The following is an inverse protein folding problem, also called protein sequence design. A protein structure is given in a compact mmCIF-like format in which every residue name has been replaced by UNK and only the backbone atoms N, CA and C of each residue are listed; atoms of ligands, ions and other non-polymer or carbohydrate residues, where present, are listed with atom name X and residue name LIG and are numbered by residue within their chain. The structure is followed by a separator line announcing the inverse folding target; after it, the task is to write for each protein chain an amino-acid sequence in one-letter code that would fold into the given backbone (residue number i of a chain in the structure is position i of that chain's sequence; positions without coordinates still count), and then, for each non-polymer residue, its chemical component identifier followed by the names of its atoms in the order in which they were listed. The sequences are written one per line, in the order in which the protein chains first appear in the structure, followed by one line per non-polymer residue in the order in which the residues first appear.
data_IF_763257405566
#
_entry.id   IF_763257405566
#
_cell.length_a   1.000
_cell.length_b   1.000
_cell.length_c   1.000
_cell.angle_alpha   90.00
_cell.angle_beta   90.00
_cell.angle_gamma   90.00
#
_symmetry.space_group_name_H-M   'P 1'
#
loop_
_entity.id
_entity.type
_entity.pdbx_description
1 polymer ?
#
# COMPACT_ATOMS: atom_id res chain seq x y z
N UNK A 1 -8.30 -8.60 -13.02
CA UNK A 1 -9.10 -7.79 -11.97
C UNK A 1 -8.35 -7.39 -10.73
N UNK A 2 -7.16 -8.16 -9.92
CA UNK A 2 -7.19 -7.90 -8.87
C UNK A 2 -6.23 -6.64 -8.87
N UNK A 3 -5.46 -5.96 -9.64
CA UNK A 3 -4.86 -4.90 -10.29
C UNK A 3 -5.62 -3.54 -10.51
N UNK A 4 -6.80 -3.95 -10.43
CA UNK A 4 -7.78 -2.69 -10.89
C UNK A 4 -7.95 -2.49 -9.32
N UNK A 5 -8.67 -3.46 -8.53
CA UNK A 5 -8.58 -2.94 -7.08
C UNK A 5 -7.30 -2.13 -5.74
N UNK A 6 -6.29 -2.82 -6.52
CA UNK A 6 -5.13 -2.07 -6.14
C UNK A 6 -5.10 -0.43 -6.50
N UNK A 7 -5.20 -0.51 -7.97
CA UNK A 7 -5.33 0.87 -8.20
C UNK A 7 -6.18 1.99 -7.45
N UNK A 8 -8.06 1.47 -7.29
CA UNK A 8 -9.12 2.01 -6.37
C UNK A 8 -8.19 1.77 -4.79
N UNK A 9 -8.09 1.46 -4.47
CA UNK A 9 -7.25 2.21 -3.12
C UNK A 9 -6.25 3.05 -3.12
N UNK A 10 -5.60 3.47 -3.95
CA UNK A 10 -4.76 4.65 -4.38
C UNK A 10 -5.55 5.65 -4.23
N UNK A 11 -6.63 5.90 -4.28
CA UNK A 11 -8.04 6.86 -4.34
C UNK A 11 -7.39 7.92 -2.64
N UNK A 12 -6.96 6.71 -1.99
CA UNK A 12 -6.07 6.98 -0.25
C UNK A 12 -5.07 8.20 -0.87
N UNK A 13 -4.14 8.36 -1.76
CA UNK A 13 -2.78 8.09 -1.90
C UNK A 13 -3.20 10.27 -2.58
N UNK A 14 -4.34 9.94 -3.67
CA UNK A 14 -4.82 11.40 -4.09
C UNK A 14 -5.35 12.25 -3.22
N UNK A 15 -6.34 11.50 -2.30
CA UNK A 15 -6.70 12.35 -1.12
C UNK A 15 -6.53 12.88 -0.23
N UNK A 16 -5.44 12.52 0.00
CA UNK A 16 -3.98 12.61 1.20
C UNK A 16 -3.57 14.07 0.10
N UNK A 17 -2.87 13.49 -0.81
CA UNK A 17 -1.94 14.72 -1.47
C UNK A 17 -3.38 15.94 -1.72
N UNK A 18 -4.31 15.70 -2.03
CA UNK A 18 -5.05 17.01 -2.21
C UNK A 18 -5.57 17.87 -1.06
N UNK A 19 -5.94 17.01 0.08
CA UNK A 19 -6.26 17.29 1.16
C UNK A 19 -4.91 18.18 2.25
N UNK A 20 -3.33 17.57 1.71
CA UNK A 20 -2.53 18.43 1.87
C UNK A 20 -2.05 19.85 0.94
N UNK A 21 -2.42 19.67 0.06
CA UNK A 21 -2.44 21.17 -0.92
C UNK A 21 -3.70 21.70 -0.36
N UNK A 22 -4.72 21.60 0.28
CA UNK A 22 -6.00 22.37 0.73
C UNK A 22 -5.50 23.20 1.90
N UNK A 23 -4.53 22.29 2.55
CA UNK A 23 -3.94 22.89 4.30
C UNK A 23 -3.07 23.44 4.28
N UNK A 24 -2.39 24.12 3.28
CA UNK A 24 -1.14 24.81 2.74
C UNK A 24 0.21 24.24 2.81
N UNK A 25 0.13 22.92 2.56
CA UNK A 25 1.42 22.37 2.16
C UNK A 25 1.64 22.37 1.06
N UNK A 26 3.34 22.77 0.83
CA UNK A 26 4.16 22.85 -0.70
C UNK A 26 3.33 21.57 -1.22
N UNK A 27 3.62 21.47 -2.89
CA UNK A 27 3.09 20.42 -3.36
C UNK A 27 4.24 19.13 -3.49
N UNK A 28 5.28 19.35 -2.30
CA UNK A 28 6.59 18.77 -2.26
C UNK A 28 6.24 17.71 -1.19
N UNK A 29 5.46 18.66 -0.21
CA UNK A 29 5.20 18.02 1.22
C UNK A 29 4.24 17.38 0.80
N UNK A 30 2.98 18.16 0.23
CA UNK A 30 2.08 17.15 -0.53
C UNK A 30 1.66 16.00 -0.56
N UNK A 31 2.80 15.67 -1.47
CA UNK A 31 3.20 14.55 -2.63
C UNK A 31 4.26 13.48 -1.12
N UNK A 32 4.97 13.77 -0.04
CA UNK A 32 5.55 13.40 0.26
C UNK A 32 4.22 12.41 1.44
N UNK A 33 3.14 13.63 2.05
CA UNK A 33 2.66 13.36 2.65
C UNK A 33 1.12 11.68 1.88
N UNK A 34 0.97 12.39 0.64
CA UNK A 34 -0.24 11.83 0.15
C UNK A 34 -0.24 9.99 0.05
N UNK A 35 1.76 9.92 0.14
CA UNK A 35 1.81 8.35 0.11
C UNK A 35 1.23 7.71 1.59
N UNK A 36 1.09 8.29 2.61
CA UNK A 36 0.58 7.72 3.61
C UNK A 36 -0.24 6.87 3.36
N UNK A 37 -1.62 7.62 2.69
CA UNK A 37 -3.37 7.32 2.14
C UNK A 37 -2.37 5.85 1.49
N UNK A 38 -1.70 5.60 0.83
CA UNK A 38 -1.35 4.03 0.19
C UNK A 38 -1.67 2.85 1.36
N UNK A 39 -1.11 3.36 3.02
CA UNK A 39 -0.36 2.38 4.52
C UNK A 39 0.71 2.05 3.85
N UNK A 40 1.75 2.52 3.22
CA UNK A 40 2.79 1.94 2.66
C UNK A 40 4.38 2.61 3.35
N UNK A 41 4.42 2.11 4.64
CA UNK A 41 5.01 2.98 5.47
C UNK A 41 6.73 3.39 4.59
N UNK A 42 7.61 2.27 4.53
CA UNK A 42 8.64 2.35 3.82
C UNK A 42 8.92 3.13 2.40
N UNK A 43 8.01 2.82 1.76
CA UNK A 43 7.70 4.12 0.19
C UNK A 43 7.36 5.61 1.12
N UNK A 44 6.46 5.85 1.93
CA UNK A 44 6.56 7.01 2.35
C UNK A 44 8.13 7.87 3.22
N UNK A 45 8.67 6.96 3.48
CA UNK A 45 10.02 7.51 4.10
C UNK A 45 10.60 7.32 2.90
N UNK A 46 10.64 6.25 2.03
CA UNK A 46 11.58 7.04 0.64
C UNK A 46 10.72 8.03 0.28
N UNK A 47 9.84 8.79 -0.50
CA UNK A 47 9.38 9.76 -0.89
C UNK A 47 9.92 10.71 -0.08
N UNK A 48 9.39 10.79 1.50
CA UNK A 48 9.70 12.07 1.92
C UNK A 48 11.52 12.26 2.21
N UNK A 49 11.95 11.18 2.28
CA UNK A 49 13.61 12.11 2.24
C UNK A 49 13.84 12.49 1.01
N UNK A 50 13.45 11.97 -0.17
CA UNK A 50 13.46 13.18 -1.67
C UNK A 50 12.53 14.49 -1.17
N UNK A 51 11.80 14.55 -0.65
CA UNK A 51 10.67 15.83 -1.44
C UNK A 51 10.41 16.13 -0.17
N UNK A 52 10.65 15.98 1.28
CA UNK A 52 9.88 16.52 2.12
C UNK A 52 10.77 16.32 3.23
N UNK A 53 12.51 16.40 3.28
CA UNK A 53 12.88 15.63 4.52
C UNK A 53 13.05 16.41 6.13
N UNK A 54 12.44 17.76 5.91
CA UNK A 54 12.23 17.94 7.25
C UNK A 54 10.85 17.28 7.75
N UNK A 55 9.85 16.57 7.55
CA UNK A 55 8.49 16.57 7.82
C UNK A 55 8.81 14.68 7.80
N UNK A 56 10.06 14.41 7.73
CA UNK A 56 10.21 12.70 7.79
C UNK A 56 10.00 11.62 8.66
N UNK A 57 9.88 12.64 10.21
CA UNK A 57 9.94 11.83 11.06
C UNK A 57 8.61 11.91 11.57
N UNK A 58 7.09 13.01 11.09
CA UNK A 58 5.82 13.10 10.88
C UNK A 58 5.55 12.11 10.53
N UNK A 59 5.73 11.73 8.64
CA UNK A 59 5.35 11.42 8.09
C UNK A 59 5.26 9.71 8.52
N UNK A 60 6.97 9.13 8.71
CA UNK A 60 7.54 7.95 9.51
C UNK A 60 6.36 7.31 10.09
N UNK A 61 6.29 8.12 11.49
CA UNK A 61 5.03 7.66 12.72
C UNK A 61 3.55 7.83 12.17
N UNK A 62 3.12 8.81 11.14
CA UNK A 62 1.94 8.16 11.00
C UNK A 62 1.35 7.06 10.06
N UNK A 63 3.03 7.19 9.21
CA UNK A 63 2.35 6.09 8.20
C UNK A 63 2.62 4.69 8.92
N UNK A 64 3.51 4.38 9.91
CA UNK A 64 3.99 2.93 10.66
C UNK A 64 2.58 2.86 11.89
N UNK A 65 2.42 3.84 12.19
CA UNK A 65 0.61 3.91 13.12
C UNK A 65 -0.21 2.98 12.51
N UNK A 66 -0.48 3.67 11.36
CA UNK A 66 -1.33 3.13 10.47
C UNK A 66 -1.52 2.28 9.90
N UNK A 67 -0.65 1.47 9.66
CA UNK A 67 0.01 0.24 9.20
C UNK A 67 -0.55 -0.75 10.04
N UNK A 68 0.33 -0.24 11.27
CA UNK A 68 -0.51 -1.20 13.07
C UNK A 68 -2.03 -1.08 13.37
N UNK A 69 -2.67 0.41 12.71
CA UNK A 69 -3.99 0.27 13.50
C UNK A 69 -5.05 -0.34 12.16
N UNK A 70 -4.45 -0.70 11.31
CA UNK A 70 -5.32 -1.86 9.46
C UNK A 70 -6.00 -2.77 10.51
N UNK A 71 -6.00 -3.47 11.38
CA UNK A 71 -7.08 -4.37 12.19
C UNK A 71 -8.11 -3.53 12.75
N UNK A 72 -7.79 -2.44 13.06
CA UNK A 72 -8.76 -1.82 14.05
C UNK A 72 -9.63 -0.55 12.83
N UNK A 73 -8.75 0.31 12.20
CA UNK A 73 -9.61 0.93 11.00
C UNK A 73 -10.40 0.14 10.14
N UNK A 74 -9.97 -0.51 9.56
CA UNK A 74 -10.23 -1.52 8.08
C UNK A 74 -11.84 -1.97 8.41
N UNK A 75 -12.12 -2.51 9.50
CA UNK A 75 -13.11 -3.65 9.88
C UNK A 75 -14.33 -2.96 10.25
N UNK A 76 -14.58 -1.71 10.99
CA UNK A 76 -15.82 -0.64 10.86
C UNK A 76 -16.26 0.06 9.46
N UNK A 77 -15.05 0.06 8.39
CA UNK A 77 -14.88 1.19 7.26
C UNK A 77 -15.99 -0.02 6.45
N UNK A 78 -14.77 -1.28 6.16
CA UNK A 78 -15.25 -2.43 5.71
C UNK A 78 -17.32 -2.75 5.47
N UNK A 79 -17.31 -2.61 7.11
CA UNK A 79 -18.96 -3.24 7.35
C UNK A 79 -20.19 -1.94 7.09
N UNK A 80 -19.11 -0.86 6.92
CA UNK A 80 -20.46 0.57 6.62
C UNK A 80 -20.51 0.41 5.20
N UNK A 81 -19.35 -0.01 3.81
CA UNK A 81 -19.45 0.42 2.58
C UNK A 81 -20.49 -1.07 2.18
N UNK A 82 -20.58 -1.96 3.34
CA UNK A 82 -20.90 -3.57 2.75
C UNK A 82 -22.37 -4.29 2.85
N UNK A 83 -23.33 -4.28 2.99
CA UNK A 83 -23.94 -5.70 3.11
C UNK A 83 -23.77 -6.46 3.96
N UNK A 84 -24.33 -7.49 4.71
CA UNK A 84 -24.36 -9.01 5.34
C UNK A 84 -24.27 -9.20 4.06
N UNK A 85 -25.46 -9.43 3.02
CA UNK A 85 -24.93 -10.64 1.89
C UNK A 85 -24.01 -10.53 1.40
N UNK A 86 -23.58 -9.16 1.42
CA UNK A 86 -22.21 -9.17 0.33
C UNK A 86 -21.45 -9.62 0.85
N UNK A 87 -21.36 -9.79 2.30
CA UNK A 87 -19.55 -10.22 2.92
C UNK A 87 -19.62 -11.72 3.18
N UNK A 88 -21.15 -12.17 2.71
CA UNK A 88 -21.48 -13.99 2.36
C UNK A 88 -20.90 -14.21 1.58
N UNK A 89 -20.37 -13.80 0.38
CA UNK A 89 -20.47 -14.12 -0.80
C UNK A 89 -18.94 -14.86 -0.72
N UNK A 90 -18.79 -16.12 -1.38
CA UNK A 90 -17.91 -17.37 -1.18
C UNK A 90 -17.35 -17.33 -2.58
N UNK A 91 -16.51 -16.88 -2.72
CA UNK A 91 -15.73 -16.55 -3.53
C UNK A 91 -14.81 -18.11 -4.70
N UNK A 92 -15.03 -18.53 -5.57
CA UNK A 92 -14.22 -20.02 -6.03
C UNK A 92 -12.87 -19.65 -6.06
N UNK A 93 -12.24 -20.74 -6.14
CA UNK A 93 -11.35 -21.66 -6.00
C UNK A 93 -10.51 -20.33 -7.04
N UNK A 94 -9.22 -20.02 -6.89
CA UNK A 94 -8.51 -19.25 -7.86
C UNK A 94 -7.73 -20.72 -8.60
N UNK A 95 -7.23 -20.12 -9.96
CA UNK A 95 -6.43 -20.34 -11.05
C UNK A 95 -5.18 -21.27 -10.13
N UNK A 96 -5.18 -22.65 -10.46
CA UNK A 96 -3.31 -22.75 -10.55
C UNK A 96 -2.47 -21.62 -11.57
N UNK A 97 -1.28 -21.33 -10.66
CA UNK A 97 -0.53 -21.18 -11.18
C UNK A 97 0.40 -21.47 -11.05
N UNK A 98 1.04 -21.77 -12.97
CA UNK A 98 2.20 -22.40 -13.06
C UNK A 98 3.56 -22.31 -12.29
N UNK A 99 4.74 -23.16 -11.77
CA UNK A 99 6.13 -22.54 -11.68
C UNK A 99 6.86 -21.59 -12.27
N UNK A 100 6.79 -21.96 -13.46
CA UNK A 100 6.86 -21.43 -14.80
C UNK A 100 6.62 -19.49 -15.00
N UNK A 101 4.96 -19.18 -14.25
CA UNK A 101 4.11 -18.11 -14.49
C UNK A 101 4.93 -17.47 -13.34
N UNK A 102 5.06 -18.02 -11.98
CA UNK A 102 5.85 -17.22 -10.75
C UNK A 102 6.98 -16.87 -10.97
N UNK A 103 7.81 -17.03 -11.84
CA UNK A 103 9.31 -17.01 -11.88
C UNK A 103 9.24 -15.63 -13.18
N UNK A 104 8.70 -15.82 -14.08
CA UNK A 104 8.46 -14.71 -15.04
C UNK A 104 8.19 -13.81 -14.65
N UNK A 105 6.39 -13.55 -14.01
CA UNK A 105 6.12 -12.66 -13.72
C UNK A 105 6.88 -11.42 -13.03
N UNK A 106 7.99 -11.57 -12.12
CA UNK A 106 8.61 -10.92 -11.75
C UNK A 106 9.64 -10.01 -12.55
N UNK A 107 10.18 -10.68 -13.29
CA UNK A 107 11.21 -10.71 -14.33
C UNK A 107 10.29 -9.35 -15.54
N UNK A 108 9.10 -10.12 -16.01
CA UNK A 108 8.48 -9.29 -17.14
C UNK A 108 8.31 -8.05 -16.60
N UNK A 109 7.59 -7.98 -14.83
CA UNK A 109 7.18 -6.74 -14.14
C UNK A 109 8.24 -5.52 -14.49
N UNK A 110 9.34 -6.50 -13.60
CA UNK A 110 10.41 -4.98 -13.57
C UNK A 110 11.02 -4.54 -14.79
N UNK A 111 10.98 -5.29 -15.78
CA UNK A 111 11.89 -4.51 -17.02
C UNK A 111 10.68 -4.02 -17.57
N UNK A 112 9.44 -4.32 -17.65
CA UNK A 112 8.16 -3.25 -18.12
C UNK A 112 8.02 -2.12 -17.48
N UNK A 113 7.91 -2.29 -16.17
CA UNK A 113 7.46 -0.97 -15.54
C UNK A 113 8.99 0.20 -15.34
N UNK A 114 10.11 -0.58 -15.02
CA UNK A 114 11.22 0.12 -14.62
C UNK A 114 11.25 0.82 -16.34
N UNK A 115 11.12 0.47 -17.05
CA UNK A 115 11.25 0.87 -18.60
C UNK A 115 10.21 2.33 -18.92
N UNK A 116 9.04 2.36 -18.31
CA UNK A 116 8.24 3.28 -18.19
C UNK A 116 8.54 4.09 -17.07
N UNK A 117 8.98 4.05 -16.22
CA UNK A 117 9.43 4.51 -14.95
C UNK A 117 10.91 4.16 -14.54
N UNK A 118 11.67 4.63 -14.83
CA UNK A 118 13.13 4.48 -14.13
C UNK A 118 13.05 4.71 -12.83
N UNK A 119 12.48 5.62 -11.71
CA UNK A 119 12.62 6.41 -10.97
C UNK A 119 11.77 4.95 -9.85
N UNK A 120 11.20 4.23 -10.10
CA UNK A 120 11.05 3.34 -9.08
C UNK A 120 11.59 1.81 -9.55
N UNK A 121 12.35 1.70 -10.17
CA UNK A 121 13.14 0.46 -10.73
C UNK A 121 14.15 -0.01 -9.26
N UNK A 122 14.40 0.55 -8.03
CA UNK A 122 14.65 0.50 -6.60
C UNK A 122 14.05 -0.25 -6.00
N UNK A 123 12.91 0.23 -5.84
CA UNK A 123 11.63 -0.33 -4.75
C UNK A 123 11.58 -1.38 -5.73
N UNK A 124 10.29 -1.41 -6.74
CA UNK A 124 10.34 -2.14 -7.69
C UNK A 124 11.07 -3.44 -7.67
N UNK A 125 11.99 -3.21 -8.40
CA UNK A 125 13.38 -4.54 -8.57
C UNK A 125 13.66 -4.70 -6.96
N UNK A 126 13.60 -4.52 -5.99
CA UNK A 126 13.98 -5.38 -4.52
C UNK A 126 12.57 -6.03 -3.95
N UNK A 127 11.28 -5.73 -4.48
CA UNK A 127 10.27 -6.35 -4.00
C UNK A 127 10.68 -7.45 -5.30
N UNK A 128 10.21 -7.12 -6.69
CA UNK A 128 10.07 -8.95 -7.22
C UNK A 128 11.52 -9.40 -6.97
N UNK A 129 12.94 -8.97 -6.97
CA UNK A 129 13.50 -9.59 -6.48
C UNK A 129 13.70 -10.77 -5.43
N UNK A 130 12.88 -10.29 -4.43
CA UNK A 130 12.56 -10.91 -3.14
C UNK A 130 11.38 -12.36 -3.35
N UNK A 131 10.56 -11.51 -4.27
CA UNK A 131 9.67 -12.74 -5.19
C UNK A 131 10.34 -13.78 -5.75
N UNK A 132 11.20 -13.33 -6.60
CA UNK A 132 12.00 -14.32 -7.40
C UNK A 132 12.85 -15.09 -6.61
N UNK A 133 13.51 -15.11 -5.28
CA UNK A 133 14.05 -15.50 -4.40
C UNK A 133 13.23 -16.84 -3.97
N UNK A 134 12.15 -16.29 -3.63
CA UNK A 134 11.22 -17.34 -3.00
C UNK A 134 10.47 -18.42 -3.95
N UNK A 135 9.71 -18.02 -5.28
CA UNK A 135 9.36 -18.45 -6.02
C UNK A 135 10.35 -19.70 -7.20
N UNK A 136 11.94 -18.94 -6.91
CA UNK A 136 12.91 -19.76 -7.52
C UNK A 136 12.87 -21.51 -7.40
N UNK A 137 13.04 -21.37 -6.08
CA UNK A 137 12.76 -22.91 -5.37
C UNK A 137 14.67 -23.14 -5.20
N UNK A 138 15.29 -22.46 -5.83
CA UNK A 138 16.99 -22.59 -5.73
C UNK A 138 17.27 -21.89 -4.78
N UNK A 139 17.41 -20.78 -4.41
CA UNK A 139 17.63 -19.71 -3.56
C UNK A 139 16.86 -19.35 -1.79
N UNK A 140 16.70 -20.97 -1.45
CA UNK A 140 15.27 -20.57 -0.10
C UNK A 140 16.35 -19.94 0.64
N UNK A 141 17.48 -20.12 0.99
CA UNK A 141 18.96 -19.76 1.94
C UNK A 141 18.79 -18.03 1.94
N UNK A 142 18.79 -17.85 0.85
CA UNK A 142 18.38 -16.25 0.35
C UNK A 142 17.48 -15.57 0.87
N UNK A 143 16.34 -16.46 0.52
CA UNK A 143 14.84 -15.76 0.69
C UNK A 143 14.99 -16.17 1.92
N UNK A 144 15.38 -16.89 3.06
CA UNK A 144 15.07 -16.73 4.48
C UNK A 144 16.09 -15.85 5.05
N UNK A 145 17.30 -15.84 4.46
CA UNK A 145 17.80 -14.58 5.39
C UNK A 145 17.60 -13.10 4.94
N UNK A 146 16.64 -12.88 4.04
CA UNK A 146 15.64 -11.42 3.50
C UNK A 146 14.88 -11.11 4.50
N UNK A 147 14.06 -12.55 4.67
CA UNK A 147 12.90 -12.21 5.56
C UNK A 147 12.80 -12.38 7.36
N UNK A 148 14.22 -12.99 7.19
CA UNK A 148 14.53 -12.72 8.60
C UNK A 148 15.58 -12.05 9.27
N UNK A 149 17.00 -12.19 8.63
CA UNK A 149 17.78 -11.56 9.13
C UNK A 149 18.11 -9.86 8.66
N UNK A 150 18.22 -10.28 7.49
CA UNK A 150 18.33 -8.92 6.11
C UNK A 150 17.66 -7.77 7.21
N UNK A 151 15.77 -8.36 6.73
CA UNK A 151 15.13 -7.51 7.04
C UNK A 151 14.72 -6.90 8.55
N UNK A 152 15.23 -7.53 9.68
CA UNK A 152 15.31 -7.54 10.95
C UNK A 152 16.48 -5.78 11.31
N UNK A 153 17.78 -6.43 10.35
CA UNK A 153 19.02 -5.32 10.26
C UNK A 153 18.21 -4.11 9.67
N UNK A 154 18.16 -3.96 8.62
CA UNK A 154 17.75 -3.01 7.75
C UNK A 154 16.51 -2.06 8.87
N UNK A 155 15.26 -2.82 9.40
CA UNK A 155 14.72 -2.06 10.23
C UNK A 155 15.35 -1.70 11.89
N UNK A 156 16.10 -1.67 11.89
CA UNK A 156 16.65 -1.30 12.91
C UNK A 156 17.54 -0.22 12.54
N UNK A 157 18.09 0.01 11.61
CA UNK A 157 19.08 0.72 11.55
C UNK A 157 18.00 1.88 10.22
N UNK A 158 16.82 2.01 10.01
CA UNK A 158 15.46 2.56 9.74
C UNK A 158 15.17 2.66 11.15
N UNK A 159 14.85 2.44 11.99
CA UNK A 159 14.16 2.78 13.14
C UNK A 159 14.90 3.89 13.66
N UNK A 160 16.60 3.27 13.78
CA UNK A 160 17.10 4.52 14.37
C UNK A 160 17.40 5.39 13.93
N UNK A 161 18.07 5.57 12.69
CA UNK A 161 17.72 6.76 11.54
C UNK A 161 16.58 7.41 11.53
N UNK A 162 15.63 7.31 11.65
CA UNK A 162 14.21 7.98 11.31
C UNK A 162 14.08 8.55 13.01
N UNK A 163 14.10 8.32 14.06
CA UNK A 163 14.10 8.10 15.15
C UNK A 163 15.41 9.63 15.67
N UNK A 164 16.54 9.42 14.92
CA UNK A 164 17.62 10.58 14.96
C UNK A 164 16.83 12.28 14.19
N UNK A 165 16.08 11.90 13.28
CA UNK A 165 15.38 12.93 12.21
C UNK A 165 14.18 13.16 13.44
N UNK A 166 13.95 12.76 14.96
CA UNK A 166 13.14 13.64 14.98
C UNK A 166 13.01 14.61 16.09
N UNK A 167 12.74 15.69 16.29
CA UNK A 167 13.11 16.97 17.12
C UNK A 167 11.78 17.14 17.76
N UNK A 168 12.05 17.38 19.32
CA UNK A 168 10.58 17.89 20.16
C UNK A 168 9.88 18.68 19.07
N UNK A 169 10.72 20.15 18.64
CA UNK A 169 9.98 21.08 17.82
C UNK A 169 9.35 20.41 16.95
N UNK A 170 10.10 20.09 15.84
CA UNK A 170 9.23 19.35 14.52
C UNK A 170 8.04 18.44 14.95
N UNK A 171 8.38 17.66 15.84
CA UNK A 171 7.29 16.52 16.04
C UNK A 171 5.96 17.05 16.61
N UNK A 172 5.93 18.18 17.65
CA UNK A 172 4.98 18.82 19.00
C UNK A 172 4.87 20.15 17.64
N UNK A 173 4.45 19.64 16.39
CA UNK A 173 3.77 21.23 15.49
C UNK A 173 2.84 20.52 15.50
N UNK A 174 1.87 21.51 14.99
CA UNK A 174 0.37 21.76 14.22
C UNK A 174 0.50 21.35 13.06
N UNK A 175 1.36 21.49 12.14
CA UNK A 175 1.91 20.19 10.78
C UNK A 175 2.04 18.99 11.10
N UNK A 176 2.52 18.12 12.28
CA UNK A 176 2.55 16.82 12.34
C UNK A 176 1.13 16.46 12.37
N UNK A 177 0.07 16.99 13.62
CA UNK A 177 -0.96 16.89 13.68
C UNK A 177 -1.83 16.60 12.94
N UNK A 178 -1.78 17.76 12.18
CA UNK A 178 -2.50 17.69 10.30
C UNK A 178 -1.93 16.49 9.17
N UNK A 179 -0.78 16.26 9.41
CA UNK A 179 -0.39 15.27 8.69
C UNK A 179 -0.71 13.52 9.07
N UNK A 180 -0.92 13.52 10.56
CA UNK A 180 -1.50 12.41 11.26
C UNK A 180 -2.94 12.43 10.81
N UNK A 181 -3.85 13.29 11.10
CA UNK A 181 -5.56 13.40 10.57
C UNK A 181 -5.40 12.99 9.11
N UNK A 182 -4.61 13.90 8.43
CA UNK A 182 -5.06 13.64 7.24
C UNK A 182 -4.74 12.16 6.48
N UNK A 183 -3.52 11.66 7.46
CA UNK A 183 -3.74 10.58 6.86
C UNK A 183 -4.07 9.32 7.32
N UNK A 184 -5.03 9.28 8.72
CA UNK A 184 -6.22 8.86 9.33
C UNK A 184 -7.18 8.76 8.16
N UNK A 185 -7.62 9.97 7.93
CA UNK A 185 -8.67 10.73 6.70
C UNK A 185 -8.23 9.84 5.28
N UNK A 186 -7.06 9.76 4.92
CA UNK A 186 -6.80 9.05 3.71
C UNK A 186 -7.17 7.35 3.96
N UNK A 187 -6.21 7.18 4.69
CA UNK A 187 -6.28 5.42 4.60
C UNK A 187 -7.72 5.21 4.68
N UNK A 188 -8.87 5.44 5.67
CA UNK A 188 -10.11 5.33 5.75
C UNK A 188 -10.62 5.39 4.45
N UNK A 189 -10.26 6.56 3.43
CA UNK A 189 -10.59 6.91 2.14
C UNK A 189 -10.17 5.72 0.99
N UNK A 190 -9.15 5.08 1.25
CA UNK A 190 -8.47 4.50 0.38
C UNK A 190 -8.89 3.03 0.61
N UNK A 191 -9.22 2.52 2.05
CA UNK A 191 -10.15 1.59 2.70
C UNK A 191 -11.10 1.19 1.57
N UNK A 192 -12.10 2.72 1.86
CA UNK A 192 -13.46 2.41 0.88
C UNK A 192 -13.39 2.76 -0.17
N UNK A 193 -12.50 3.44 -1.09
CA UNK A 193 -12.27 3.37 -2.45
C UNK A 193 -12.17 1.52 -2.91
N UNK A 194 -11.32 0.91 -2.58
CA UNK A 194 -10.79 -0.52 -2.58
C UNK A 194 -12.08 -0.88 -2.63
N UNK A 195 -13.34 -1.13 -1.60
CA UNK A 195 -14.53 -1.86 -1.30
C UNK A 195 -15.23 -1.45 -2.14
N UNK A 196 -15.87 0.14 -2.42
CA UNK A 196 -16.75 0.61 -2.84
C UNK A 196 -16.18 -0.26 -4.87
N UNK A 197 -15.20 -0.28 -5.01
CA UNK A 197 -14.80 -0.55 -6.32
C UNK A 197 -14.56 -2.71 -6.54
N UNK A 198 -14.58 -2.88 -5.50
CA UNK A 198 -14.86 -4.42 -5.18
C UNK A 198 -16.30 -4.46 -4.90
N UNK A 199 -17.14 -3.54 -4.88
CA UNK A 199 -18.85 -3.58 -5.45
C UNK A 199 -19.08 -3.59 -6.56
N UNK A 200 -18.49 -2.66 -7.50
CA UNK A 200 -18.71 -2.17 -8.58
C UNK A 200 -18.15 -3.45 -9.20
N UNK A 201 -17.05 -4.01 -9.07
CA UNK A 201 -16.73 -5.64 -10.08
C UNK A 201 -17.26 -6.82 -9.56
N UNK A 202 -18.19 -6.87 -8.41
CA UNK A 202 -18.82 -7.67 -7.74
C UNK A 202 -20.65 -7.68 -8.73
N UNK A 203 -20.92 -6.44 -8.74
CA UNK A 203 -22.11 -5.94 -9.83
C UNK A 203 -21.59 -6.27 -11.35
N UNK A 204 -20.62 -6.21 -11.99
CA UNK A 204 -19.90 -6.56 -13.26
C UNK A 204 -19.95 -7.69 -13.66
N UNK A 205 -19.36 -8.80 -12.40
CA UNK A 205 -19.26 -10.18 -12.35
C UNK A 205 -20.71 -11.21 -11.63
N UNK A 206 -21.61 -10.48 -11.39
CA UNK A 206 -23.19 -11.23 -11.29
C UNK A 206 -22.96 -11.78 -9.66
N UNK A 207 -22.22 -10.80 -9.11
CA UNK A 207 -21.74 -11.50 -7.28
C UNK A 207 -20.95 -12.85 -7.10
N UNK A 208 -19.94 -12.67 -7.82
CA UNK A 208 -18.87 -13.87 -7.83
C UNK A 208 -17.86 -13.15 -6.95
N UNK A 209 -17.44 -11.83 -6.98
CA UNK A 209 -16.74 -11.03 -6.66
C UNK A 209 -16.88 -10.30 -5.24
N UNK A 210 -16.35 -10.81 -4.11
CA UNK A 210 -16.66 -10.43 -2.49
C UNK A 210 -15.92 -8.79 -2.56
N UNK A 211 -16.70 -8.09 -2.09
CA UNK A 211 -15.94 -6.72 -2.06
C UNK A 211 -15.04 -6.94 -0.95
N UNK A 212 -14.91 -7.39 -0.16
CA UNK A 212 -14.44 -7.27 1.37
C UNK A 212 -12.77 -7.23 0.40
N UNK A 213 -12.27 -8.16 -0.21
CA UNK A 213 -11.09 -7.94 -1.12
C UNK A 213 -10.48 -6.93 -1.68
N UNK A 214 -11.59 -5.88 -2.07
CA UNK A 214 -11.30 -4.33 -2.27
C UNK A 214 -10.57 -3.55 -0.92
N UNK A 215 -10.83 -3.72 0.55
CA UNK A 215 -9.89 -3.39 1.31
C UNK A 215 -8.91 -4.08 1.27
N UNK A 216 -8.15 -4.44 0.82
CA UNK A 216 -6.85 -5.21 0.64
C UNK A 216 -5.80 -4.54 -0.46
N UNK A 217 -6.44 -3.57 -1.02
CA UNK A 217 -6.08 -2.84 -2.20
C UNK A 217 -4.66 -1.63 -1.45
N UNK A 218 -4.90 -1.34 -0.44
CA UNK A 218 -3.86 -0.67 0.32
C UNK A 218 -2.38 -1.47 0.16
N UNK A 219 -1.76 -0.86 0.75
CA UNK A 219 -0.29 -1.88 0.81
C UNK A 219 0.31 -2.19 1.63
N UNK A 220 -0.96 -1.92 2.88
CA UNK A 220 -0.39 -3.25 4.18
C UNK A 220 -0.30 -4.41 4.13
N UNK A 221 0.88 -5.13 3.08
CA UNK A 221 1.05 -6.38 3.07
C UNK A 221 1.54 -7.57 4.25
N UNK A 222 1.28 -8.76 4.68
CA UNK A 222 0.01 -8.76 4.42
C UNK A 222 -1.62 -8.72 5.17
N UNK A 223 -1.50 -7.58 6.02
CA UNK A 223 -1.96 -7.21 7.30
C UNK A 223 -3.57 -6.64 6.40
N UNK A 224 -3.68 -5.97 5.18
CA UNK A 224 -4.85 -5.69 5.09
C UNK A 224 -5.87 -7.25 4.44
N UNK A 225 -4.62 -7.94 4.09
CA UNK A 225 -5.32 -8.98 3.65
C UNK A 225 -6.17 -10.23 4.58
N UNK A 226 -4.86 -10.25 5.70
CA UNK A 226 -5.50 -10.84 7.17
C UNK A 226 -7.05 -10.47 7.44
N UNK A 227 -7.18 -8.77 7.81
CA UNK A 227 -8.26 -7.96 8.00
C UNK A 227 -9.70 -8.54 6.99
N UNK A 228 -9.19 -8.68 5.79
CA UNK A 228 -10.60 -8.85 5.21
C UNK A 228 -11.33 -10.27 5.19
N UNK A 229 -9.69 -11.53 5.00
CA UNK A 229 -9.77 -12.64 6.07
C UNK A 229 -11.06 -12.63 7.12
N UNK A 230 -10.72 -11.78 8.22
CA UNK A 230 -11.46 -12.02 9.12
C UNK A 230 -12.78 -11.66 8.98
N UNK A 231 -12.78 -10.46 8.53
CA UNK A 231 -14.12 -9.98 8.26
C UNK A 231 -14.84 -10.51 7.69
N UNK A 232 -14.90 -11.44 6.49
CA UNK A 232 -15.30 -12.40 5.88
C UNK A 232 -15.90 -13.57 6.52
N UNK A 233 -14.74 -14.38 7.47
CA UNK A 233 -15.30 -15.49 8.22
C UNK A 233 -16.21 -15.34 8.97
N UNK A 234 -15.91 -13.69 9.90
CA UNK A 234 -17.56 -13.44 10.72
C UNK A 234 -18.36 -13.56 10.44
N UNK A 235 -18.88 -13.10 8.79
CA UNK A 235 -20.21 -12.85 8.38
C UNK A 235 -20.56 -14.39 7.70
N UNK A 236 -19.63 -15.16 7.45
CA UNK A 236 -19.49 -17.07 6.96
C UNK A 236 -18.22 -17.27 7.26
N UNK A 237 -18.06 -18.56 8.14
CA UNK A 237 -17.00 -19.27 8.14
C UNK A 237 -16.33 -20.37 7.11
N UNK A 238 -17.33 -20.44 6.21
CA UNK A 238 -16.78 -21.15 4.86
C UNK A 238 -15.96 -20.22 4.27
N UNK A 239 -16.00 -18.97 4.29
CA UNK A 239 -15.41 -17.60 3.50
C UNK A 239 -13.76 -17.46 3.08
N UNK A 240 -12.73 -18.49 2.87
CA UNK A 240 -11.54 -17.76 2.61
C UNK A 240 -11.25 -17.33 1.64
N UNK A 241 -11.47 -15.82 2.06
CA UNK A 241 -11.12 -14.62 1.39
C UNK A 241 -9.52 -14.10 1.49
N UNK A 242 -8.57 -14.56 2.14
CA UNK A 242 -6.99 -14.75 2.36
C UNK A 242 -6.29 -14.34 0.77
N UNK A 243 -6.51 -15.60 0.21
CA UNK A 243 -5.77 -16.33 -0.99
C UNK A 243 -6.47 -15.09 -2.17
N UNK A 244 -7.41 -14.58 -1.86
CA UNK A 244 -8.10 -13.74 -3.00
C UNK A 244 -7.84 -12.43 -2.49
N UNK A 245 -7.40 -11.53 -1.52
CA UNK A 245 -7.23 -10.54 -1.05
C UNK A 245 -5.71 -10.16 -1.28
N UNK A 246 -5.06 -11.28 -1.46
CA UNK A 246 -3.63 -11.36 -1.55
C UNK A 246 -3.22 -10.75 -2.79
N UNK A 247 -3.79 -10.93 -3.70
CA UNK A 247 -3.65 -10.51 -5.25
C UNK A 247 -3.98 -8.99 -5.06
N UNK A 248 -5.16 -7.92 -4.93
CA UNK A 248 -5.34 -6.76 -4.22
C UNK A 248 -4.00 -6.42 -3.77
N UNK A 249 -4.01 -6.80 -2.63
CA UNK A 249 -2.53 -6.23 -1.63
C UNK A 249 -1.21 -6.09 -2.40
N UNK A 250 -0.79 -6.79 -3.15
CA UNK A 250 0.37 -6.77 -3.63
C UNK A 250 0.10 -6.24 -4.68
N UNK A 251 -0.91 -5.56 -5.67
CA UNK A 251 -1.61 -4.80 -6.61
C UNK A 251 -1.31 -2.98 -5.98
N UNK A 252 -1.43 -3.33 -4.84
CA UNK A 252 -1.56 -1.88 -4.12
C UNK A 252 0.02 -1.48 -3.48
N UNK A 253 0.95 -2.50 -3.55
CA UNK A 253 1.99 -2.00 -2.96
C UNK A 253 2.79 -1.81 -4.30
N UNK A 254 2.56 -2.37 -5.37
CA UNK A 254 3.03 -1.61 -7.02
C UNK A 254 2.22 -0.54 -7.19
N UNK A 255 1.03 0.07 -7.00
CA UNK A 255 0.26 0.70 -7.37
C UNK A 255 1.01 2.25 -5.99
N UNK A 256 1.52 1.68 -4.98
CA UNK A 256 1.77 2.92 -3.71
C UNK A 256 3.32 3.15 -4.61
N UNK A 257 4.22 2.27 -5.01
CA UNK A 257 5.18 2.44 -5.53
C UNK A 257 5.33 3.01 -7.34
N UNK A 258 4.32 2.94 -7.85
CA UNK A 258 4.17 3.99 -8.61
C UNK A 258 3.92 5.43 -8.44
N UNK A 259 3.06 5.47 -7.53
CA UNK A 259 2.46 7.09 -7.27
C UNK A 259 3.60 7.36 -6.68
N UNK A 260 4.89 7.18 -6.11
CA UNK A 260 5.58 7.76 -5.31
C UNK A 260 6.65 7.69 -6.53
N UNK A 261 7.03 6.88 -7.39
CA UNK A 261 8.31 7.37 -8.83
C UNK A 261 7.64 8.06 -9.30
N UNK A 262 6.20 8.59 -10.22
CA UNK A 262 5.82 9.46 -10.88
C UNK A 262 5.81 10.85 -10.22
N UNK A 263 5.59 11.19 -9.07
CA UNK A 263 5.44 12.33 -7.97
C UNK A 263 6.94 13.63 -8.47
N UNK A 264 7.97 12.55 -8.08
CA UNK A 264 9.02 13.33 -8.13
C UNK A 264 8.99 13.88 -9.23
N UNK A 265 9.13 13.04 -10.54
CA UNK A 265 9.27 13.29 -12.21
C UNK A 265 7.99 14.59 -12.56
N UNK A 266 6.92 14.72 -11.90
CA UNK A 266 5.78 15.56 -12.44
C UNK A 266 6.67 17.14 -11.55
N UNK A 267 6.96 17.30 -10.69
CA UNK A 267 8.13 18.06 -9.58
C UNK A 267 8.91 18.85 -10.60
N UNK A 268 9.91 17.77 -11.18
CA UNK A 268 10.99 18.28 -11.53
C UNK A 268 10.68 18.86 -13.24
N UNK A 269 9.65 18.24 -13.81
CA UNK A 269 9.38 18.89 -14.99
C UNK A 269 8.80 20.09 -14.84
N UNK A 270 7.59 20.35 -13.67
CA UNK A 270 7.00 21.93 -13.65
C UNK A 270 8.26 22.22 -13.49
N UNK A 271 9.33 22.58 -12.77
CA UNK A 271 10.10 23.59 -12.22
C UNK A 271 11.03 23.87 -13.42
N UNK A 272 11.30 23.35 -14.74
CA UNK A 272 11.97 23.01 -15.24
C UNK A 272 11.09 23.85 -16.61
N UNK A 273 10.18 24.52 -16.42
CA UNK A 273 9.30 25.20 -17.43
C UNK A 273 8.93 26.89 -16.59
N UNK A 274 8.96 27.24 -15.41
CA UNK A 274 9.34 28.34 -14.74
C UNK A 274 10.60 28.82 -14.75
#
# INVERSE_FOLDING_TARGET
KTLLLGAAAQIGVFAALGGAMMLGFTAQEAAAIGIIGGADGPTSIYLATKLAPHLLGAIAVAAYSYMSLVPLIQPPVMKLFTTQKEREIVMEQLREVTRFEKIVFPIVATIFISLLLPSITSLLGMLMLGNLFRESGVTERLSDTSQNALINTVTIFLATGTGLTMSAEHFLSVQTILIICLGLVAFIGGTAGGVLFGKLMSLVDGGKTNPLIGSAGVSAVPMAARVSQVVGAKANPANFLLMHAMGPNVAGVIGTAVAAGTMPVSYTHLRAHE
#
